data_IF_226458506917
#
_entry.id   IF_226458506917
#
_cell.length_a   1.000
_cell.length_b   1.000
_cell.length_c   1.000
_cell.angle_alpha   90.00
_cell.angle_beta   90.00
_cell.angle_gamma   90.00
#
_symmetry.space_group_name_H-M   'P 1'
#
loop_
_entity.id
_entity.type
_entity.pdbx_description
1 polymer ?
#
# COMPACT_ATOMS: atom_id res chain seq x y z
N UNK A 1 14.87 10.80 -1.70
CA UNK A 1 16.49 11.02 -1.23
C UNK A 1 16.51 10.83 0.47
N UNK A 2 17.24 9.99 0.67
CA UNK A 2 17.71 9.68 2.09
C UNK A 2 18.96 10.86 2.27
N UNK A 3 18.85 11.85 3.28
CA UNK A 3 19.85 12.88 2.90
C UNK A 3 20.82 12.64 4.51
N UNK A 4 21.94 11.88 4.56
CA UNK A 4 23.07 11.87 5.74
C UNK A 4 24.00 12.65 4.90
N UNK A 5 24.54 13.70 5.57
CA UNK A 5 25.71 14.92 5.23
C UNK A 5 26.01 15.06 3.59
N UNK A 6 25.01 15.71 3.24
CA UNK A 6 24.88 16.73 2.11
C UNK A 6 25.72 16.01 0.95
N UNK A 7 26.10 14.82 0.54
CA UNK A 7 25.86 14.06 -0.60
C UNK A 7 24.58 13.78 -0.74
N UNK A 8 24.47 14.09 -2.56
CA UNK A 8 23.13 13.21 -2.75
C UNK A 8 23.30 11.94 -3.06
N UNK A 9 23.05 10.71 -2.22
CA UNK A 9 22.73 9.75 -2.48
C UNK A 9 22.37 8.77 -3.57
N UNK A 10 22.51 8.54 -4.47
CA UNK A 10 22.24 7.62 -5.70
C UNK A 10 21.62 6.59 -5.14
N UNK A 11 20.47 6.74 -5.19
CA UNK A 11 19.69 5.56 -4.75
C UNK A 11 20.04 4.39 -5.63
N UNK A 12 20.85 3.31 -5.36
CA UNK A 12 20.72 2.27 -6.78
C UNK A 12 19.49 1.19 -6.48
N UNK A 13 19.40 0.68 -7.70
CA UNK A 13 17.80 -0.34 -7.73
C UNK A 13 18.34 -1.16 -7.19
N UNK A 14 17.53 -1.72 -5.80
CA UNK A 14 17.94 -3.30 -5.23
C UNK A 14 17.53 -4.22 -5.57
N UNK A 15 18.03 -5.14 -5.15
CA UNK A 15 18.08 -6.43 -6.06
C UNK A 15 16.99 -7.45 -4.86
N UNK A 16 15.64 -8.23 -5.33
CA UNK A 16 15.63 -9.06 -4.56
C UNK A 16 15.91 -10.77 -4.82
N UNK A 17 16.70 -11.39 -3.92
CA UNK A 17 16.96 -12.88 -3.96
C UNK A 17 15.57 -13.78 -3.49
N UNK A 18 15.23 -14.43 -4.56
CA UNK A 18 14.41 -15.10 -4.59
C UNK A 18 14.79 -16.77 -4.78
N UNK A 19 14.28 -17.83 -3.92
CA UNK A 19 14.70 -19.28 -3.58
C UNK A 19 13.56 -19.56 -4.15
N UNK A 20 13.79 -20.91 -5.05
CA UNK A 20 12.63 -21.47 -5.82
C UNK A 20 13.31 -23.11 -5.97
N UNK A 21 12.80 -24.11 -5.36
CA UNK A 21 13.44 -24.96 -5.69
C UNK A 21 15.16 -25.57 -5.10
N UNK A 22 15.22 -25.13 -4.51
CA UNK A 22 16.81 -24.93 -4.40
C UNK A 22 17.85 -23.61 -4.94
N UNK A 23 17.11 -23.20 -6.14
CA UNK A 23 17.65 -22.24 -6.68
C UNK A 23 17.22 -20.79 -6.43
N UNK A 24 18.91 -19.79 -6.56
CA UNK A 24 18.13 -18.91 -6.18
C UNK A 24 18.56 -17.69 -7.45
N UNK A 25 17.67 -16.69 -7.28
CA UNK A 25 17.35 -16.00 -8.48
C UNK A 25 17.74 -14.21 -8.28
N UNK A 26 18.39 -13.92 -9.00
CA UNK A 26 18.46 -12.14 -8.16
C UNK A 26 17.47 -11.59 -9.10
N UNK A 27 16.22 -11.03 -8.72
CA UNK A 27 15.49 -10.06 -9.61
C UNK A 27 15.82 -8.54 -9.23
N UNK A 28 15.79 -7.70 -10.03
CA UNK A 28 16.06 -6.45 -9.39
C UNK A 28 14.29 -6.07 -9.72
N UNK A 29 14.44 -5.17 -7.91
CA UNK A 29 12.96 -4.48 -7.88
C UNK A 29 12.43 -2.94 -8.65
N UNK A 30 11.12 -2.96 -9.00
CA UNK A 30 10.89 -1.62 -10.06
C UNK A 30 10.10 -0.67 -9.34
N UNK A 31 10.03 -1.37 -8.09
CA UNK A 31 8.95 -0.40 -6.67
C UNK A 31 9.58 -0.48 -5.46
N UNK A 32 9.85 0.12 -4.56
CA UNK A 32 10.01 -0.03 -3.06
C UNK A 32 9.13 0.98 -2.79
N UNK A 33 8.96 1.25 -1.22
CA UNK A 33 8.39 1.94 -0.02
C UNK A 33 8.98 1.68 0.84
N UNK A 34 9.85 3.11 1.40
CA UNK A 34 9.95 3.12 3.08
C UNK A 34 9.32 3.91 3.05
N UNK A 35 9.96 5.52 3.19
CA UNK A 35 8.88 6.72 4.17
C UNK A 35 8.34 7.27 2.52
N UNK A 36 9.47 6.76 1.35
CA UNK A 36 8.64 7.80 0.09
C UNK A 36 8.43 6.18 -0.96
N UNK A 37 8.20 6.73 -2.09
CA UNK A 37 8.01 5.83 -3.63
C UNK A 37 9.32 6.14 -3.97
N UNK A 38 9.51 5.00 -4.32
CA UNK A 38 10.93 4.78 -5.03
C UNK A 38 10.27 3.92 -6.39
N UNK A 39 10.57 4.22 -7.97
CA UNK A 39 10.68 3.84 -8.60
C UNK A 39 11.97 3.71 -9.73
N UNK A 40 12.07 2.73 -10.56
CA UNK A 40 13.22 2.21 -11.13
C UNK A 40 12.58 1.69 -12.39
N UNK A 41 13.15 2.49 -13.36
CA UNK A 41 13.06 2.05 -15.30
C UNK A 41 13.56 0.53 -15.16
N UNK A 42 13.37 -0.16 -16.10
CA UNK A 42 13.85 -0.72 -16.69
C UNK A 42 13.23 -2.45 -16.54
N UNK A 43 14.15 -3.70 -17.12
CA UNK A 43 13.66 -5.08 -16.26
C UNK A 43 14.12 -5.22 -14.71
N UNK A 44 12.30 -6.18 -14.52
CA UNK A 44 12.25 -6.14 -12.82
C UNK A 44 10.83 -7.16 -12.82
N UNK A 45 11.03 -7.60 -11.20
CA UNK A 45 9.82 -7.37 -10.55
C UNK A 45 8.74 -6.58 -11.13
N UNK A 46 7.77 -7.17 -11.82
CA UNK A 46 6.71 -5.62 -11.39
C UNK A 46 5.21 -5.48 -10.56
N UNK A 47 6.37 -5.20 -9.29
CA UNK A 47 5.41 -5.10 -7.77
C UNK A 47 5.91 -3.74 -7.19
N UNK A 48 5.69 -3.51 -6.07
CA UNK A 48 6.15 -2.85 -5.12
C UNK A 48 6.57 -3.31 -3.93
N UNK A 49 7.41 -3.10 -3.10
CA UNK A 49 7.73 -3.79 -2.30
C UNK A 49 7.51 -2.77 -0.87
N UNK A 50 6.65 -2.65 0.28
CA UNK A 50 6.70 -1.64 1.12
C UNK A 50 7.67 -2.40 2.50
N UNK A 51 8.31 -1.62 2.97
CA UNK A 51 8.92 -2.44 4.07
C UNK A 51 7.97 -1.81 5.65
N UNK A 52 7.62 -2.42 6.78
CA UNK A 52 7.32 -2.69 7.38
C UNK A 52 8.02 -2.88 8.78
N UNK A 53 8.29 -2.43 9.97
CA UNK A 53 8.71 -3.00 10.99
C UNK A 53 8.00 -4.46 11.59
N UNK A 54 9.05 -5.09 12.22
CA UNK A 54 8.91 -6.33 13.21
C UNK A 54 9.56 -5.72 14.21
N UNK A 55 8.40 -6.27 15.51
CA UNK A 55 8.56 -5.89 17.13
C UNK A 55 8.11 -6.99 17.26
N UNK A 56 9.65 -7.78 17.90
CA UNK A 56 9.16 -9.42 19.13
C UNK A 56 9.44 -8.25 20.38
N UNK A 57 8.37 -8.46 20.96
CA UNK A 57 8.71 -8.10 22.91
C UNK A 57 8.77 -6.54 23.02
N UNK A 58 10.16 -6.06 23.38
CA UNK A 58 11.06 -4.95 23.63
C UNK A 58 12.03 -4.73 22.09
N UNK A 59 12.12 -5.86 21.55
CA UNK A 59 13.73 -5.08 20.04
C UNK A 59 12.38 -5.01 19.04
N UNK A 60 12.78 -4.19 18.24
CA UNK A 60 12.07 -3.33 17.20
C UNK A 60 13.22 -3.68 15.64
N UNK A 61 13.13 -4.26 14.91
CA UNK A 61 13.66 -4.00 13.36
C UNK A 61 12.77 -3.11 12.64
N UNK A 62 13.33 -1.92 12.55
CA UNK A 62 12.83 -1.03 11.14
C UNK A 62 12.39 -1.39 10.07
N UNK A 63 13.34 -2.62 9.32
CA UNK A 63 12.85 -3.19 8.29
C UNK A 63 13.47 -4.77 8.45
N UNK A 64 12.62 -5.23 9.18
CA UNK A 64 11.99 -6.33 9.30
C UNK A 64 11.17 -7.30 8.77
N UNK A 65 10.47 -6.62 7.65
CA UNK A 65 9.09 -7.20 6.96
C UNK A 65 9.30 -6.45 5.85
N UNK A 66 8.75 -7.33 5.11
CA UNK A 66 8.14 -6.58 3.90
C UNK A 66 6.38 -7.22 3.08
N UNK A 67 6.05 -6.21 2.64
CA UNK A 67 4.61 -6.31 2.12
C UNK A 67 4.97 -6.79 0.34
N UNK A 68 4.77 -7.35 -0.31
CA UNK A 68 4.50 -7.46 -1.86
C UNK A 68 3.43 -7.02 -2.22
N UNK A 69 3.97 -5.96 -3.35
CA UNK A 69 1.69 -5.45 -3.98
C UNK A 69 2.46 -5.82 -5.68
N UNK A 70 1.76 -6.92 -5.46
CA UNK A 70 1.65 -7.01 -6.64
C UNK A 70 1.08 -6.01 -8.03
N UNK A 71 1.35 -6.15 -9.34
CA UNK A 71 0.57 -4.83 -9.82
C UNK A 71 -0.45 -4.40 -10.05
N UNK A 72 -1.42 -5.32 -9.99
CA UNK A 72 -2.68 -5.53 -9.33
C UNK A 72 -3.09 -4.23 -8.30
N UNK A 73 -2.47 -4.86 -7.55
CA UNK A 73 -2.76 -4.18 -5.87
C UNK A 73 -2.41 -3.03 -5.87
N UNK A 74 -0.67 -2.81 -6.24
CA UNK A 74 -0.37 -1.39 -6.25
C UNK A 74 -1.04 -0.40 -6.46
N UNK A 75 -1.78 -0.24 -7.60
CA UNK A 75 -2.68 0.75 -8.48
C UNK A 75 -3.75 0.66 -7.94
N UNK A 76 -4.52 0.43 -6.51
CA UNK A 76 -5.93 0.27 -5.85
C UNK A 76 -5.67 1.68 -5.00
N UNK A 77 -6.91 1.99 -4.72
CA UNK A 77 -7.04 3.25 -3.73
C UNK A 77 -6.47 3.24 -2.46
N UNK A 78 -6.61 1.98 -1.73
CA UNK A 78 -6.06 1.25 -0.88
C UNK A 78 -4.61 1.31 -0.15
N UNK A 79 -3.91 0.77 -1.75
CA UNK A 79 -2.45 0.71 -1.60
C UNK A 79 -2.26 2.36 -1.46
N UNK A 80 -2.65 2.82 -2.53
CA UNK A 80 -2.22 4.60 -2.37
C UNK A 80 -2.46 5.34 -1.32
N UNK A 81 -3.93 5.00 -0.54
CA UNK A 81 -3.95 5.77 0.83
C UNK A 81 -3.40 5.20 1.79
N UNK A 82 -3.61 3.89 2.13
CA UNK A 82 -3.37 3.49 3.42
C UNK A 82 -1.86 3.12 3.44
N UNK A 83 -1.27 2.73 1.91
CA UNK A 83 -0.28 2.20 2.22
C UNK A 83 0.72 3.44 2.23
N UNK A 84 0.81 4.00 0.69
CA UNK A 84 1.79 4.79 0.38
C UNK A 84 1.59 6.25 0.73
N UNK A 85 0.93 6.23 1.72
CA UNK A 85 0.25 8.28 1.76
C UNK A 85 0.09 8.94 0.85
N UNK A 86 -0.40 8.59 -0.46
CA UNK A 86 -0.55 9.47 -1.44
C UNK A 86 -1.35 10.62 -1.49
N UNK A 87 -1.27 11.86 -1.70
CA UNK A 87 -1.95 13.03 -1.20
C UNK A 87 -3.67 12.60 -2.33
N UNK A 88 -4.56 13.21 -2.13
CA UNK A 88 -5.63 13.11 -3.07
C UNK A 88 -6.65 13.88 -2.87
N UNK A 89 -7.37 14.78 -4.23
CA UNK A 89 -7.92 16.09 -4.05
C UNK A 89 -9.35 15.27 -3.25
N UNK A 90 -9.54 14.22 -3.42
CA UNK A 90 -10.86 13.69 -3.29
C UNK A 90 -10.92 12.96 -1.34
N UNK A 91 -9.62 12.86 -1.30
CA UNK A 91 -9.48 11.97 0.23
C UNK A 91 -8.97 12.46 0.81
N UNK A 92 -9.05 13.05 1.89
CA UNK A 92 -8.31 14.20 3.27
C UNK A 92 -8.27 13.38 4.39
N UNK A 93 -7.58 12.71 4.56
CA UNK A 93 -6.89 12.36 5.48
C UNK A 93 -6.96 12.91 6.98
N UNK A 94 -8.43 12.40 7.46
CA UNK A 94 -9.08 13.74 8.78
C UNK A 94 -8.47 12.94 10.03
N UNK A 95 -8.25 11.41 10.35
CA UNK A 95 -7.66 10.69 11.32
C UNK A 95 -6.56 9.68 10.60
N UNK A 96 -5.93 9.57 11.92
CA UNK A 96 -4.65 8.37 11.48
C UNK A 96 -3.69 8.16 12.98
N UNK A 97 -3.65 7.19 13.90
CA UNK A 97 -3.46 6.57 14.84
C UNK A 97 -2.22 5.82 14.96
N UNK A 98 -0.84 6.04 13.56
CA UNK A 98 -0.03 5.53 12.71
C UNK A 98 0.72 5.69 13.93
N UNK A 99 1.33 6.80 14.39
CA UNK A 99 1.80 7.13 15.90
C UNK A 99 1.95 6.02 17.23
N UNK A 100 0.60 5.40 17.71
CA UNK A 100 0.39 4.78 18.59
C UNK A 100 0.57 2.79 18.19
N UNK A 101 -0.34 2.98 17.04
CA UNK A 101 -0.59 1.50 16.46
C UNK A 101 0.09 1.71 14.79
N UNK A 102 1.39 1.35 13.94
CA UNK A 102 2.45 1.18 12.95
C UNK A 102 1.77 0.23 12.36
N UNK A 103 1.91 0.01 11.27
CA UNK A 103 1.52 -0.96 10.17
C UNK A 103 2.80 -1.67 10.54
N UNK A 104 3.02 -3.36 11.10
CA UNK A 104 3.92 -3.58 11.66
C UNK A 104 3.73 -4.94 11.70
N UNK A 105 4.70 -5.99 11.96
CA UNK A 105 4.49 -7.26 11.79
C UNK A 105 4.96 -7.44 13.67
N UNK A 106 3.77 -7.53 14.79
CA UNK A 106 4.05 -7.99 15.78
C UNK A 106 3.83 -9.14 16.01
N UNK A 107 5.05 -9.88 16.89
CA UNK A 107 4.88 -11.07 17.71
C UNK A 107 4.05 -12.21 16.39
N UNK A 108 5.05 -11.68 15.10
CA UNK A 108 4.24 -12.77 13.87
C UNK A 108 2.90 -12.35 13.49
N UNK A 109 2.47 -11.90 13.92
CA UNK A 109 1.04 -11.13 13.45
C UNK A 109 1.19 -9.43 12.70
N UNK A 110 0.68 -9.37 11.76
CA UNK A 110 0.19 -8.34 11.14
C UNK A 110 -0.83 -7.53 11.98
N UNK A 111 -0.30 -6.17 12.40
CA UNK A 111 -0.95 -5.49 12.83
C UNK A 111 -0.89 -3.77 12.10
N UNK A 112 -1.81 -3.15 12.14
CA UNK A 112 -2.02 -1.54 11.26
C UNK A 112 -2.59 -1.34 12.03
N UNK A 113 -2.78 0.49 11.46
CA UNK A 113 -3.63 1.47 12.10
C UNK A 113 -4.72 1.44 11.36
N UNK A 114 -5.99 2.59 12.20
CA UNK A 114 -7.09 3.05 11.68
C UNK A 114 -6.35 4.44 11.39
N UNK A 115 -7.00 4.45 10.00
CA UNK A 115 -7.39 5.76 9.47
C UNK A 115 -8.38 5.80 8.94
N UNK A 116 -8.57 7.21 8.83
CA UNK A 116 -10.25 7.78 8.36
C UNK A 116 -10.12 8.70 7.88
N UNK A 117 -10.57 9.32 6.22
CA UNK A 117 -10.48 9.86 5.32
C UNK A 117 -12.15 10.68 5.24
N UNK A 118 -12.20 11.95 5.00
CA UNK A 118 -13.01 12.70 4.60
C UNK A 118 -13.37 12.71 3.03
N UNK A 119 -13.81 12.38 2.49
CA UNK A 119 -14.80 12.35 1.15
C UNK A 119 -14.85 13.63 0.61
N UNK A 120 -14.34 14.09 -0.19
CA UNK A 120 -14.70 15.65 -1.17
C UNK A 120 -15.00 15.08 -2.50
N UNK A 121 -16.79 14.88 -3.13
CA UNK A 121 -17.25 14.76 -4.39
C UNK A 121 -17.14 16.12 -5.05
N UNK A 122 -16.71 15.83 -6.01
CA UNK A 122 -16.58 16.98 -7.29
C UNK A 122 -17.65 17.72 -7.92
N UNK A 123 -18.25 19.22 -7.90
CA UNK A 123 -19.57 19.62 -7.86
C UNK A 123 -20.20 18.92 -9.30
N UNK A 124 -19.55 18.44 -9.96
CA UNK A 124 -20.18 17.81 -11.37
C UNK A 124 -20.19 16.43 -11.43
N UNK A 125 -20.19 16.33 -10.10
CA UNK A 125 -20.47 14.55 -10.03
C UNK A 125 -22.43 13.76 -10.62
N UNK A 126 -22.31 13.57 -11.73
CA UNK A 126 -23.94 12.94 -12.28
C UNK A 126 -23.70 11.82 -11.81
N UNK A 127 -24.75 11.20 -10.92
CA UNK A 127 -25.04 10.27 -10.07
C UNK A 127 -26.51 9.59 -11.40
N UNK A 128 -25.78 8.38 -11.59
CA UNK A 128 -27.11 7.91 -12.64
C UNK A 128 -28.28 7.55 -12.27
N UNK A 129 -29.57 7.59 -12.79
CA UNK A 129 -30.50 7.55 -12.44
C UNK A 129 -30.73 6.11 -11.56
N UNK A 130 -29.95 5.64 -11.95
CA UNK A 130 -30.34 4.02 -11.21
C UNK A 130 -29.75 3.35 -10.18
N UNK A 131 -28.92 4.34 -9.50
CA UNK A 131 -28.04 4.00 -7.77
C UNK A 131 -29.19 5.13 -7.18
N UNK A 132 -30.32 5.16 -7.50
CA UNK A 132 -31.50 6.04 -6.81
C UNK A 132 -32.26 5.15 -6.83
N UNK A 133 -32.70 3.79 -7.72
CA UNK A 133 -33.68 2.87 -7.63
C UNK A 133 -33.65 1.55 -6.26
N UNK A 134 -34.84 1.80 -5.83
CA UNK A 134 -34.44 0.65 -4.47
C UNK A 134 -34.67 -1.08 -5.58
N UNK A 135 -34.80 -0.92 -6.83
CA UNK A 135 -34.68 -2.01 -7.17
C UNK A 135 -33.01 -1.97 -8.15
N UNK A 136 -32.58 -3.19 -7.54
CA UNK A 136 -31.34 -3.67 -7.95
C UNK A 136 -30.90 -3.62 -9.32
N UNK A 137 -29.95 -3.75 -10.11
CA UNK A 137 -29.60 -3.58 -11.80
C UNK A 137 -29.79 -5.22 -12.03
N UNK A 138 -29.49 -5.79 -11.26
CA UNK A 138 -29.47 -7.02 -11.48
C UNK A 138 -30.25 -7.68 -10.94
N UNK A 139 -31.56 -8.67 -10.98
CA UNK A 139 -32.33 -9.50 -10.99
C UNK A 139 -32.03 -10.71 -9.88
N UNK A 140 -30.68 -11.10 -10.55
CA UNK A 140 -30.59 -12.43 -9.82
C UNK A 140 -29.95 -12.26 -8.50
N UNK A 141 -29.48 -10.84 -7.94
CA UNK A 141 -28.96 -10.46 -6.83
C UNK A 141 -30.00 -9.69 -5.65
N UNK A 142 -31.30 -9.93 -6.15
CA UNK A 142 -32.56 -9.97 -4.99
C UNK A 142 -32.52 -11.51 -4.65
N UNK A 143 -32.43 -11.53 -3.06
CA UNK A 143 -32.73 -12.95 -3.09
C UNK A 143 -34.40 -12.80 -2.50
N UNK A 144 -35.29 -13.46 -2.91
CA UNK A 144 -36.31 -13.67 -2.42
C UNK A 144 -36.19 -13.58 -0.83
N UNK A 145 -37.06 -12.80 0.07
CA UNK A 145 -37.39 -13.05 1.30
C UNK A 145 -37.98 -13.94 1.85
N UNK A 146 -37.57 -14.95 2.02
CA UNK A 146 -38.13 -16.11 2.96
C UNK A 146 -38.56 -15.72 4.59
#
# INVERSE_FOLDING_TARGET
>A
PLKENGTEQIIEQPIAVLVYNGQQFNVPLKCYYLDNLFEFDGDGLDGCLRFIPTIDGQQGNPLGAGLYLSPKVRVTLFSRLFLFNEDSKYFKLVYDDSKGMPLAVYNGRLIGPLKIWEISYPDNLVIPKEYYSEVLPDPRVDRPMQ
#
